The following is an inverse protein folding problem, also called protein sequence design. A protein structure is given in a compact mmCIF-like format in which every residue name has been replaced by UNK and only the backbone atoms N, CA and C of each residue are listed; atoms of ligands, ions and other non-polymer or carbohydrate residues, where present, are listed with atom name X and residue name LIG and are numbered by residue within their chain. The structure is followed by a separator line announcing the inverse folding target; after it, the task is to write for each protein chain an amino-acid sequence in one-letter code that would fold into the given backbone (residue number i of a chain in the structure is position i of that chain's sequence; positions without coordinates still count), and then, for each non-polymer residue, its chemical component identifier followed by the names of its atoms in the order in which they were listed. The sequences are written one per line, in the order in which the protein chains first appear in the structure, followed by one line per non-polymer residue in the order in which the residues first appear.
data_IF_941426877527
#
_entry.id   IF_941426877527
#
_cell.length_a   1.000
_cell.length_b   1.000
_cell.length_c   1.000
_cell.angle_alpha   90.00
_cell.angle_beta   90.00
_cell.angle_gamma   90.00
#
_symmetry.space_group_name_H-M   'P 1'
#
loop_
_entity.id
_entity.type
_entity.pdbx_description
1 polymer ?
#
# COMPACT_ATOMS: atom_id res chain seq x y z
N UNK A 1 15.19 -48.75 11.89
CA UNK A 1 14.15 -48.60 11.11
C UNK A 1 14.54 -46.54 10.58
N UNK A 2 13.99 -47.10 8.89
CA UNK A 2 14.72 -45.83 7.76
C UNK A 2 13.20 -45.46 7.66
N UNK A 3 13.09 -44.52 7.51
CA UNK A 3 12.46 -43.76 6.38
C UNK A 3 12.41 -42.03 7.12
N UNK A 4 11.92 -40.68 6.04
CA UNK A 4 12.70 -39.88 5.91
C UNK A 4 12.30 -38.72 6.08
N UNK A 5 12.48 -37.25 6.19
CA UNK A 5 12.03 -36.05 5.90
C UNK A 5 12.63 -34.72 5.57
N UNK A 6 12.66 -35.01 4.28
CA UNK A 6 13.14 -33.84 3.03
C UNK A 6 12.45 -33.05 3.95
N UNK A 7 13.88 -32.11 4.39
CA UNK A 7 13.20 -30.18 4.26
C UNK A 7 13.05 -29.61 3.41
N UNK A 8 12.64 -29.63 2.66
CA UNK A 8 12.06 -28.62 0.87
C UNK A 8 12.41 -27.10 1.49
N UNK A 9 13.29 -26.96 0.48
CA UNK A 9 13.80 -25.18 0.70
C UNK A 9 12.31 -24.45 0.09
N UNK A 10 12.12 -23.25 1.06
CA UNK A 10 11.03 -22.28 0.63
C UNK A 10 11.80 -21.20 0.66
N UNK A 11 12.57 -21.04 -0.61
CA UNK A 11 13.24 -19.78 -0.60
C UNK A 11 11.91 -19.15 -1.03
N UNK A 12 11.41 -17.50 -0.25
CA UNK A 12 10.68 -16.62 -0.50
C UNK A 12 11.43 -15.86 -1.44
N UNK A 13 11.33 -16.28 -2.72
CA UNK A 13 11.26 -15.48 -3.85
C UNK A 13 10.35 -14.62 -3.33
N UNK A 14 10.79 -13.13 -2.53
CA UNK A 14 9.98 -11.74 -2.71
C UNK A 14 10.30 -11.43 -4.27
N UNK A 15 9.50 -11.70 -4.96
CA UNK A 15 9.49 -10.70 -6.48
C UNK A 15 9.60 -9.78 -6.52
N UNK A 16 10.35 -9.28 -7.15
CA UNK A 16 10.43 -7.45 -7.31
C UNK A 16 9.69 -7.39 -7.92
N UNK A 17 8.44 -6.78 -7.93
CA UNK A 17 7.36 -6.61 -8.80
C UNK A 17 8.08 -4.79 -8.23
N UNK A 18 8.64 -4.49 -8.95
CA UNK A 18 8.69 -2.90 -9.45
C UNK A 18 7.44 -2.60 -10.19
N UNK A 19 6.55 -2.16 -9.49
CA UNK A 19 5.11 -1.92 -10.06
C UNK A 19 5.58 -0.61 -9.79
N UNK A 20 6.40 0.23 -10.98
CA UNK A 20 6.42 1.74 -11.01
C UNK A 20 5.03 2.28 -10.96
N UNK A 21 4.84 3.21 -10.05
CA UNK A 21 4.10 4.10 -10.11
C UNK A 21 5.17 5.43 -10.67
N UNK A 22 4.80 5.36 -12.12
CA UNK A 22 6.06 6.49 -12.52
C UNK A 22 5.86 7.22 -12.59
N UNK A 23 4.81 8.02 -11.56
CA UNK A 23 4.44 9.19 -11.17
C UNK A 23 4.60 9.63 -9.29
N UNK A 24 5.37 8.97 -8.86
CA UNK A 24 5.57 9.80 -7.29
C UNK A 24 7.02 10.30 -6.99
N UNK A 25 7.29 11.91 -7.10
CA UNK A 25 8.09 12.15 -6.45
C UNK A 25 7.76 13.75 -6.43
N UNK A 26 7.01 14.36 -6.13
CA UNK A 26 6.50 16.00 -6.08
C UNK A 26 4.53 15.95 -6.76
N UNK A 27 4.61 14.53 -7.25
CA UNK A 27 2.73 14.90 -7.84
C UNK A 27 1.96 14.77 -6.60
N UNK A 28 2.02 15.35 -6.08
CA UNK A 28 0.38 15.43 -4.93
C UNK A 28 -0.62 15.23 -5.36
N UNK A 29 -1.00 15.79 -6.67
CA UNK A 29 -2.53 14.70 -7.40
C UNK A 29 -2.45 13.39 -7.35
N UNK A 30 -1.21 12.93 -6.84
CA UNK A 30 -1.50 11.23 -6.77
C UNK A 30 -0.83 10.69 -5.72
N UNK A 31 -0.55 11.32 -4.83
CA UNK A 31 -0.49 11.17 -3.69
C UNK A 31 -1.31 11.35 -2.24
N UNK A 32 -1.56 10.46 -2.14
CA UNK A 32 -2.96 10.00 -1.44
C UNK A 32 -2.61 9.44 0.01
N UNK A 33 -3.62 9.81 1.54
CA UNK A 33 -3.11 9.16 2.95
C UNK A 33 -4.83 9.05 3.10
N UNK A 34 -4.71 8.37 4.15
CA UNK A 34 -5.96 8.13 4.48
C UNK A 34 -5.59 8.91 6.32
N UNK A 35 -6.82 9.58 6.03
CA UNK A 35 -6.07 10.86 7.50
C UNK A 35 -7.38 10.55 8.27
N UNK A 36 -7.44 10.61 9.27
CA UNK A 36 -8.70 10.75 10.62
C UNK A 36 -9.30 12.09 10.24
N UNK A 37 -10.60 12.70 10.94
CA UNK A 37 -11.06 13.49 11.37
C UNK A 37 -9.98 14.60 11.80
N UNK A 38 -9.36 14.47 12.96
CA UNK A 38 -7.99 15.28 13.15
C UNK A 38 -6.95 15.75 12.41
N UNK A 39 -6.92 15.25 10.97
CA UNK A 39 -5.73 15.23 9.83
C UNK A 39 -4.57 14.33 10.61
N UNK A 40 -4.79 13.80 11.21
CA UNK A 40 -3.59 12.52 11.74
C UNK A 40 -3.32 11.31 10.49
N UNK A 41 -2.35 11.31 10.63
CA UNK A 41 -1.68 10.18 9.65
C UNK A 41 -2.29 8.76 10.84
N UNK A 42 -3.11 7.88 9.54
CA UNK A 42 -3.60 7.21 9.92
C UNK A 42 -2.85 5.28 10.37
N UNK A 43 -1.93 5.18 9.67
CA UNK A 43 -1.42 4.52 9.36
C UNK A 43 -1.72 3.27 8.29
N UNK A 44 -3.08 3.81 8.56
CA UNK A 44 -4.20 2.54 7.42
C UNK A 44 -3.54 2.94 5.53
N UNK A 45 -2.81 4.17 5.66
CA UNK A 45 -1.83 4.34 4.33
C UNK A 45 -1.84 3.25 3.48
N UNK A 46 -0.91 2.43 4.18
CA UNK A 46 -0.22 1.38 4.01
C UNK A 46 -0.81 0.31 3.31
N UNK A 47 -1.76 -0.11 4.48
CA UNK A 47 -2.97 -1.46 4.27
C UNK A 47 -3.69 -1.23 3.41
N UNK A 48 -4.61 0.26 3.05
CA UNK A 48 -4.63 0.63 2.13
C UNK A 48 -4.33 1.01 0.57
N UNK A 49 -2.96 0.58 0.16
CA UNK A 49 -2.36 1.18 -1.07
C UNK A 49 -2.31 -0.20 -1.67
N UNK A 50 -2.96 -0.19 -2.95
CA UNK A 50 -2.84 -0.71 -3.66
C UNK A 50 -1.76 -1.55 -4.34
N UNK A 51 -1.81 -2.87 -4.64
CA UNK A 51 -0.53 -3.60 -4.69
C UNK A 51 -0.08 -3.34 -6.58
N UNK A 52 -1.48 -3.10 -6.83
CA UNK A 52 -1.58 -2.85 -8.34
C UNK A 52 -1.07 -0.87 -9.45
N UNK A 53 -0.13 -1.19 -9.21
CA UNK A 53 0.26 0.61 -9.75
C UNK A 53 0.18 1.70 -8.67
N UNK A 54 0.86 0.80 -7.84
CA UNK A 54 0.95 1.64 -6.26
C UNK A 54 2.27 1.71 -5.73
N UNK A 55 2.31 2.28 -4.68
CA UNK A 55 3.29 1.97 -4.11
C UNK A 55 3.98 3.36 -2.87
N UNK A 56 4.37 2.90 -1.60
CA UNK A 56 4.39 4.05 -0.28
C UNK A 56 5.40 5.03 -0.93
N UNK A 57 5.73 6.21 -0.53
CA UNK A 57 6.33 7.17 -0.11
C UNK A 57 5.93 8.56 0.71
N UNK A 58 6.58 8.49 1.27
CA UNK A 58 6.98 9.68 2.59
C UNK A 58 5.30 9.04 3.68
N UNK A 59 5.32 7.79 3.66
CA UNK A 59 3.82 7.60 4.45
C UNK A 59 2.50 7.90 4.17
N UNK A 60 2.88 8.35 2.66
CA UNK A 60 1.53 8.45 1.39
C UNK A 60 1.46 7.27 0.60
N UNK A 61 0.32 6.83 0.11
CA UNK A 61 0.50 5.94 -1.08
C UNK A 61 0.35 6.72 -1.91
N UNK A 62 1.75 6.41 -3.07
CA UNK A 62 1.05 6.91 -4.46
C UNK A 62 0.81 5.88 -5.54
N UNK A 63 -0.82 6.67 -5.62
CA UNK A 63 -1.56 5.67 -6.68
C UNK A 63 -2.52 6.34 -7.94
N UNK A 64 -2.50 5.58 -8.92
CA UNK A 64 -3.29 6.49 -9.86
C UNK A 64 -4.67 5.63 -9.89
N UNK A 65 -4.82 4.73 -8.85
CA UNK A 65 -6.00 4.34 -9.10
C UNK A 65 -7.01 4.81 -7.51
N UNK A 66 -7.22 6.11 -7.55
CA UNK A 66 -8.06 6.72 -6.19
C UNK A 66 -9.20 6.23 -5.77
N UNK A 67 -9.95 5.51 -6.56
CA UNK A 67 -11.17 4.97 -6.26
C UNK A 67 -10.83 3.76 -5.52
N UNK A 68 -9.94 2.80 -5.55
CA UNK A 68 -9.71 2.19 -4.85
C UNK A 68 -8.91 2.07 -4.01
N UNK A 69 -8.56 3.11 -3.17
CA UNK A 69 -7.64 3.88 -2.57
C UNK A 69 -9.00 4.25 -1.21
N UNK A 70 -9.39 5.40 -1.88
CA UNK A 70 -10.87 6.24 -1.18
C UNK A 70 -11.68 5.13 -0.55
N UNK A 71 -11.80 4.16 -1.73
CA UNK A 71 -12.81 3.11 -0.89
C UNK A 71 -12.23 2.53 0.43
N UNK A 72 -10.78 1.99 0.37
CA UNK A 72 -10.47 1.54 1.66
C UNK A 72 -10.54 2.39 3.00
N UNK A 73 -10.09 3.78 2.57
CA UNK A 73 -9.90 4.56 3.46
C UNK A 73 -11.40 4.94 3.95
N UNK A 74 -12.27 4.60 3.39
CA UNK A 74 -13.77 5.15 4.08
C UNK A 74 -14.07 3.61 4.45
N UNK A 75 -13.93 1.82 4.16
CA UNK A 75 -14.57 1.40 4.87
C UNK A 75 -13.67 1.42 6.50
N UNK A 76 -13.30 2.35 6.88
CA UNK A 76 -12.49 2.33 8.13
C UNK A 76 -13.26 3.55 8.64
N UNK A 77 -14.43 3.14 9.73
CA UNK A 77 -15.00 4.52 10.39
C UNK A 77 -13.80 5.54 11.27
N UNK A 78 -14.27 6.82 10.48
CA UNK A 78 -13.53 8.20 10.58
C UNK A 78 -12.38 8.33 9.74
N UNK A 79 -11.88 7.42 8.98
CA UNK A 79 -10.98 7.65 7.98
C UNK A 79 -11.56 8.65 6.27
N UNK A 80 -10.71 9.18 5.70
CA UNK A 80 -10.67 9.59 4.67
C UNK A 80 -9.87 9.68 3.81
N UNK A 81 -9.75 9.51 2.82
CA UNK A 81 -8.39 9.80 1.79
C UNK A 81 -8.59 11.10 1.52
N UNK A 82 -6.90 11.66 1.33
CA UNK A 82 -6.60 12.93 1.29
C UNK A 82 -5.28 13.09 0.14
N UNK A 83 -5.33 14.16 0.11
CA UNK A 83 -3.89 14.80 -1.25
C UNK A 83 -2.84 14.44 0.28
N UNK A 84 -1.60 13.98 -0.44
CA UNK A 84 -0.95 13.41 0.76
C UNK A 84 0.45 14.26 0.92
#
# INVERSE_FOLDING_TARGET
MHLPSLSVLVALALGSHSVVAQNCRGNVSSMWRCLRSDNTNSGYTTSCCPRTNSFMENGACCTTNWSAFQSCCSTHNGYFAANG
#
